data_IF_787638762833
#
_entry.id   IF_787638762833
#
_cell.length_a   1.000
_cell.length_b   1.000
_cell.length_c   1.000
_cell.angle_alpha   90.00
_cell.angle_beta   90.00
_cell.angle_gamma   90.00
#
_symmetry.space_group_name_H-M   'P 1'
#
loop_
_entity.id
_entity.type
_entity.pdbx_description
1 polymer ?
#
# COMPACT_ATOMS: atom_id res chain seq x y z
N UNK A 1 10.46 5.90 -1.97
CA UNK A 1 11.35 5.04 -1.53
C UNK A 1 10.69 4.22 -0.14
N UNK A 2 10.98 2.99 -0.22
CA UNK A 2 10.00 2.04 1.03
C UNK A 2 11.28 1.84 2.00
N UNK A 3 11.53 1.70 3.11
CA UNK A 3 11.78 1.43 3.97
C UNK A 3 10.59 -0.08 4.51
N UNK A 4 11.55 -1.08 4.47
CA UNK A 4 10.93 -2.33 5.28
C UNK A 4 12.11 -3.26 5.76
N UNK A 5 11.51 -3.45 7.51
CA UNK A 5 12.02 -4.20 8.29
C UNK A 5 14.05 -3.30 8.23
N UNK A 6 13.91 -2.21 8.03
CA UNK A 6 15.30 -1.48 8.43
C UNK A 6 16.28 -1.40 6.87
N UNK A 7 15.39 -2.44 5.77
CA UNK A 7 15.79 -2.11 4.26
C UNK A 7 14.98 -0.59 3.89
N UNK A 8 16.02 -0.04 3.50
CA UNK A 8 15.47 0.98 2.07
C UNK A 8 15.42 0.38 0.84
N UNK A 9 14.78 0.40 -0.29
CA UNK A 9 14.68 0.24 -1.56
C UNK A 9 14.04 0.93 -2.32
N UNK A 10 14.19 1.41 -3.53
CA UNK A 10 13.50 2.27 -4.36
C UNK A 10 12.71 1.01 -4.99
N UNK A 11 11.27 1.14 -4.81
CA UNK A 11 10.17 0.16 -5.59
C UNK A 11 9.18 1.52 -6.59
N UNK A 12 9.18 0.49 -7.42
CA UNK A 12 8.00 1.66 -8.83
C UNK A 12 6.65 1.51 -8.50
N UNK A 13 6.07 2.27 -8.12
CA UNK A 13 4.27 2.19 -7.88
C UNK A 13 3.79 2.71 -8.84
N UNK A 14 2.69 1.21 -9.34
CA UNK A 14 1.61 1.59 -10.23
C UNK A 14 0.31 2.50 -9.84
N UNK A 15 0.24 3.85 -10.35
CA UNK A 15 -0.78 4.81 -9.73
C UNK A 15 -1.50 4.97 -10.47
N UNK A 16 -3.04 4.65 -10.27
CA UNK A 16 -4.31 5.33 -10.81
C UNK A 16 -4.98 6.06 -10.47
N UNK A 17 -5.06 7.61 -10.97
CA UNK A 17 -6.17 8.48 -10.96
C UNK A 17 -7.62 7.94 -10.69
N UNK A 18 -8.34 7.99 -9.89
CA UNK A 18 -9.48 7.49 -10.04
C UNK A 18 -10.83 8.63 -10.31
N UNK A 19 -9.92 10.03 -10.18
CA UNK A 19 -11.17 11.13 -10.16
C UNK A 19 -10.89 11.84 -8.48
N UNK A 20 -11.56 13.03 -8.68
CA UNK A 20 -12.57 13.99 -7.91
C UNK A 20 -13.51 14.11 -7.35
N UNK A 21 -13.51 13.99 -5.76
CA UNK A 21 -15.21 13.67 -6.19
C UNK A 21 -15.40 15.03 -4.46
N UNK A 22 -16.64 14.99 -4.17
CA UNK A 22 -16.95 15.94 -3.05
C UNK A 22 -17.50 14.65 -2.31
N UNK A 23 -16.88 14.58 -0.97
CA UNK A 23 -17.91 14.33 0.05
C UNK A 23 -19.45 14.22 0.12
N UNK A 24 -20.10 13.07 0.18
CA UNK A 24 -21.38 13.29 0.26
C UNK A 24 -22.07 12.80 1.84
N UNK A 25 -21.14 13.45 2.64
CA UNK A 25 -21.62 13.25 4.14
C UNK A 25 -22.26 11.68 4.88
N UNK A 26 -22.16 10.91 3.64
CA UNK A 26 -22.81 9.16 4.34
C UNK A 26 -21.98 8.34 4.29
N UNK A 27 -20.66 9.06 4.97
CA UNK A 27 -19.63 7.89 5.12
C UNK A 27 -19.34 8.45 6.82
N UNK A 28 -18.32 7.45 7.29
CA UNK A 28 -17.87 7.77 9.21
C UNK A 28 -16.30 8.57 8.51
N UNK A 29 -16.97 10.12 8.80
CA UNK A 29 -15.58 10.81 8.99
C UNK A 29 -15.76 11.58 7.31
N UNK A 30 -16.66 11.84 7.21
CA UNK A 30 -16.81 12.67 5.61
C UNK A 30 -17.88 13.93 5.94
N UNK A 31 -17.36 15.06 5.51
CA UNK A 31 -17.92 16.52 5.71
C UNK A 31 -18.75 16.51 4.41
N UNK A 32 -19.74 16.95 4.62
CA UNK A 32 -20.55 17.09 3.36
C UNK A 32 -19.85 18.58 2.44
N UNK A 33 -19.81 18.54 1.27
CA UNK A 33 -19.21 19.20 0.13
C UNK A 33 -17.25 19.47 0.01
N UNK A 34 -16.78 18.15 0.99
CA UNK A 34 -15.40 18.68 1.05
C UNK A 34 -14.47 17.87 -0.07
N UNK A 35 -13.91 18.74 -0.97
CA UNK A 35 -13.43 18.46 -1.99
C UNK A 35 -12.50 16.71 -1.67
N UNK A 36 -12.39 15.72 -2.62
CA UNK A 36 -11.72 14.55 -2.54
C UNK A 36 -10.88 14.16 -3.56
N UNK A 37 -9.64 13.79 -3.57
CA UNK A 37 -8.87 13.16 -4.36
C UNK A 37 -9.36 11.47 -4.26
N UNK A 38 -9.21 10.53 -5.45
CA UNK A 38 -8.99 8.76 -5.29
C UNK A 38 -7.90 9.01 -6.00
N UNK A 39 -7.30 7.68 -5.78
CA UNK A 39 -6.01 7.17 -6.61
C UNK A 39 -6.16 5.59 -5.70
N UNK A 40 -5.81 5.00 -6.65
CA UNK A 40 -5.64 3.40 -6.45
C UNK A 40 -4.25 3.23 -6.99
N UNK A 41 -3.19 2.19 -6.09
CA UNK A 41 -1.53 2.07 -6.11
C UNK A 41 -1.37 0.82 -5.87
N UNK A 42 -0.69 0.49 -6.61
CA UNK A 42 -0.19 -1.23 -6.83
C UNK A 42 1.45 -1.26 -7.22
N UNK A 43 2.08 -2.27 -6.33
CA UNK A 43 3.22 -2.81 -6.56
C UNK A 43 3.72 -4.07 -6.28
N UNK A 44 4.55 -4.42 -6.87
CA UNK A 44 5.11 -5.84 -6.60
C UNK A 44 6.44 -5.99 -5.88
N UNK A 45 6.04 -6.61 -4.62
CA UNK A 45 7.97 -6.94 -3.91
C UNK A 45 8.23 -8.21 -3.84
N UNK A 46 9.84 -8.07 -3.87
CA UNK A 46 10.01 -9.99 -4.21
C UNK A 46 11.05 -9.55 -2.45
N UNK A 47 10.59 -10.46 -1.98
CA UNK A 47 11.15 -10.73 -0.23
C UNK A 47 12.40 -10.54 0.12
N UNK A 48 13.30 -11.14 -0.52
CA UNK A 48 14.69 -11.38 -0.84
C UNK A 48 15.71 -9.86 -0.79
N UNK A 49 14.55 -9.40 -1.44
CA UNK A 49 14.87 -7.90 -2.21
C UNK A 49 15.26 -6.77 -0.20
N UNK A 50 14.47 -7.41 0.85
CA UNK A 50 14.22 -6.81 1.94
C UNK A 50 14.45 -7.34 3.39
N UNK A 51 15.24 -8.88 3.32
CA UNK A 51 15.83 -9.64 4.24
C UNK A 51 14.49 -9.74 5.20
N UNK A 52 13.49 -10.18 4.64
CA UNK A 52 12.62 -10.82 5.68
C UNK A 52 12.71 -12.35 6.02
N UNK A 53 13.69 -12.70 7.26
CA UNK A 53 13.89 -14.01 7.61
C UNK A 53 13.42 -15.13 7.44
N UNK A 54 12.87 -15.67 6.63
CA UNK A 54 12.34 -17.14 6.62
C UNK A 54 12.89 -18.39 7.34
N UNK A 55 14.12 -18.16 8.06
CA UNK A 55 14.50 -19.38 8.56
C UNK A 55 13.77 -19.17 9.57
N UNK A 56 13.19 -18.28 10.48
CA UNK A 56 12.26 -18.65 11.40
C UNK A 56 10.95 -19.38 11.02
N UNK A 57 10.37 -19.36 9.44
CA UNK A 57 9.23 -19.93 9.26
C UNK A 57 9.55 -21.62 8.53
N UNK A 58 10.52 -21.61 7.92
CA UNK A 58 10.93 -23.28 8.00
C UNK A 58 10.99 -24.09 9.33
N UNK A 59 11.29 -23.41 10.23
CA UNK A 59 11.35 -23.69 11.73
C UNK A 59 10.11 -24.18 12.03
N UNK A 60 8.92 -23.80 11.56
CA UNK A 60 7.47 -23.77 11.61
C UNK A 60 6.28 -24.77 11.11
N UNK A 61 7.58 -25.34 10.16
CA UNK A 61 7.03 -26.31 9.46
C UNK A 61 6.14 -25.64 8.19
N UNK A 62 5.91 -24.47 7.69
CA UNK A 62 5.89 -23.91 6.34
C UNK A 62 6.44 -24.30 5.32
N UNK A 63 5.87 -25.49 4.04
CA UNK A 63 6.67 -25.78 3.30
C UNK A 63 7.02 -24.90 2.01
N UNK A 64 6.32 -23.87 2.01
CA UNK A 64 6.33 -22.71 1.06
C UNK A 64 5.87 -21.62 0.86
N UNK A 65 6.64 -20.27 0.78
CA UNK A 65 5.90 -19.05 0.90
C UNK A 65 6.30 -18.86 -0.40
N UNK A 66 5.84 -17.81 -1.32
CA UNK A 66 5.53 -17.25 -2.64
C UNK A 66 6.73 -16.26 -2.12
N UNK A 67 7.50 -15.71 -3.12
CA UNK A 67 8.73 -14.77 -3.17
C UNK A 67 8.25 -13.31 -3.22
N UNK A 68 7.05 -13.55 -3.51
CA UNK A 68 6.41 -11.96 -4.41
C UNK A 68 5.31 -11.58 -3.33
N UNK A 69 5.21 -10.92 -3.08
CA UNK A 69 4.25 -9.35 -2.45
C UNK A 69 3.97 -8.96 -2.87
N UNK A 70 2.28 -8.73 -2.86
CA UNK A 70 1.42 -7.38 -3.60
C UNK A 70 1.29 -6.57 -2.67
N UNK A 71 1.59 -4.83 -3.02
CA UNK A 71 1.09 -4.25 -2.40
C UNK A 71 -0.21 -3.81 -3.03
N UNK A 72 -1.15 -3.51 -2.29
CA UNK A 72 -2.48 -2.49 -3.18
C UNK A 72 -2.74 -1.34 -2.07
N UNK A 73 -3.04 -0.47 -3.04
CA UNK A 73 -3.23 1.02 -1.75
C UNK A 73 -4.65 1.85 -2.43
N UNK A 74 -5.82 1.94 -1.44
CA UNK A 74 -6.49 2.62 -1.97
C UNK A 74 -6.40 3.55 -0.83
N UNK A 75 -6.15 5.09 -1.43
CA UNK A 75 -5.62 6.09 -1.43
C UNK A 75 -7.13 7.35 -1.29
N UNK A 76 -7.07 8.03 -0.54
CA UNK A 76 -8.02 9.37 -0.60
C UNK A 76 -7.22 10.61 -0.13
N UNK A 77 -7.45 11.68 -0.67
CA UNK A 77 -6.75 12.61 -0.10
C UNK A 77 -7.73 14.02 -0.35
N UNK A 78 -7.54 14.81 0.75
CA UNK A 78 -8.44 15.96 1.00
C UNK A 78 -6.90 17.14 0.93
N UNK A 79 -7.16 18.08 0.43
CA UNK A 79 -6.61 19.29 -0.15
C UNK A 79 -6.41 19.47 1.71
N UNK A 80 -4.88 20.05 1.81
CA UNK A 80 -4.16 20.78 3.21
C UNK A 80 -4.85 22.04 2.78
N UNK A 81 -5.25 22.87 3.98
CA UNK A 81 -5.90 24.42 3.58
C UNK A 81 -4.28 25.22 4.54
#
# INVERSE_FOLDING_TARGET
MLNLHGVNRNVSLDTRYLGIGTGTGTGTGTIMGETRAACSASTELHREGFTLDWRSMIRRGIAMIGATMRVELDIQAVPQE
#
